data_IF_865776670415
#
_entry.id   IF_865776670415
#
_cell.length_a   1.000
_cell.length_b   1.000
_cell.length_c   1.000
_cell.angle_alpha   90.00
_cell.angle_beta   90.00
_cell.angle_gamma   90.00
#
_symmetry.space_group_name_H-M   'P 1'
#
loop_
_entity.id
_entity.type
_entity.pdbx_description
1 polymer ?
#
# COMPACT_ATOMS: atom_id res chain seq x y z
N UNK A 1 -21.36 7.13 -32.46
CA UNK A 1 -22.45 7.81 -31.75
C UNK A 1 -23.06 6.33 -31.22
N UNK A 2 -24.01 6.92 -29.72
CA UNK A 2 -24.20 6.09 -28.47
C UNK A 2 -25.27 4.56 -29.49
N UNK A 3 -25.50 3.55 -28.81
CA UNK A 3 -26.09 3.38 -27.17
C UNK A 3 -26.50 2.03 -27.02
N UNK A 4 -25.45 1.58 -25.96
CA UNK A 4 -26.29 1.45 -24.41
C UNK A 4 -26.31 -0.58 -24.40
N UNK A 5 -25.89 -0.89 -23.38
CA UNK A 5 -25.84 -2.07 -22.61
C UNK A 5 -27.52 -2.25 -22.07
N UNK A 6 -27.90 -3.58 -21.69
CA UNK A 6 -28.38 -4.41 -20.88
C UNK A 6 -28.24 -5.71 -20.80
N UNK A 7 -27.57 -5.72 -19.30
CA UNK A 7 -27.47 -7.18 -18.80
C UNK A 7 -29.11 -7.08 -17.30
N UNK A 8 -29.31 -7.96 -17.63
CA UNK A 8 -30.48 -7.96 -17.00
C UNK A 8 -30.57 -9.09 -15.38
N UNK A 9 -30.59 -7.54 -14.41
CA UNK A 9 -30.72 -7.78 -13.26
C UNK A 9 -32.19 -8.66 -12.80
N UNK A 10 -31.99 -9.78 -12.56
CA UNK A 10 -33.07 -10.79 -12.43
C UNK A 10 -32.73 -10.35 -10.48
N UNK A 11 -33.65 -9.66 -9.66
CA UNK A 11 -34.04 -9.66 -8.24
C UNK A 11 -34.98 -10.34 -8.18
N UNK A 12 -35.02 -11.86 -7.62
CA UNK A 12 -35.65 -12.92 -6.86
C UNK A 12 -35.69 -12.40 -5.60
N UNK A 13 -36.84 -12.32 -5.24
CA UNK A 13 -36.88 -11.67 -3.36
C UNK A 13 -36.64 -13.24 -2.68
N UNK A 14 -35.69 -13.15 -2.45
CA UNK A 14 -36.05 -14.05 -0.67
C UNK A 14 -35.55 -13.22 0.30
N UNK A 15 -36.95 -12.93 0.65
CA UNK A 15 -36.93 -12.40 2.14
C UNK A 15 -36.63 -13.62 3.10
N UNK A 16 -35.47 -13.33 3.82
CA UNK A 16 -35.15 -13.63 5.46
C UNK A 16 -33.34 -13.70 5.55
N UNK A 17 -33.16 -12.51 6.37
CA UNK A 17 -31.98 -12.70 7.45
C UNK A 17 -30.80 -12.54 6.59
N UNK A 18 -30.02 -12.31 6.29
CA UNK A 18 -28.53 -12.14 5.92
C UNK A 18 -28.18 -11.02 4.75
N UNK A 19 -27.67 -9.64 4.96
CA UNK A 19 -27.50 -9.11 3.93
C UNK A 19 -26.66 -9.89 2.80
N UNK A 20 -27.10 -9.68 2.20
CA UNK A 20 -25.95 -9.55 0.56
C UNK A 20 -24.77 -9.41 0.98
N UNK A 21 -23.83 -9.87 1.26
CA UNK A 21 -22.56 -9.29 1.26
C UNK A 21 -21.88 -10.11 -0.06
N UNK A 22 -22.14 -9.25 -1.23
CA UNK A 22 -21.17 -9.02 -2.04
C UNK A 22 -19.58 -10.34 -2.08
N UNK A 23 -19.85 -11.35 -1.64
CA UNK A 23 -18.02 -11.98 -1.43
C UNK A 23 -17.93 -11.83 -2.94
N UNK A 24 -17.06 -10.69 -3.40
CA UNK A 24 -16.80 -10.63 -4.84
C UNK A 24 -15.57 -9.87 -4.52
N UNK A 25 -13.79 -10.34 -4.50
CA UNK A 25 -13.27 -10.30 -5.01
C UNK A 25 -12.38 -11.24 -4.02
N UNK A 26 -12.11 -12.42 -4.52
CA UNK A 26 -10.97 -13.23 -4.56
C UNK A 26 -9.40 -12.49 -5.09
N UNK A 27 -9.10 -12.09 -3.49
CA UNK A 27 -7.39 -12.21 -3.70
C UNK A 27 -6.53 -11.34 -4.71
N UNK A 28 -7.09 -10.36 -5.61
CA UNK A 28 -6.75 -9.16 -5.82
C UNK A 28 -6.05 -8.21 -5.06
N UNK A 29 -5.15 -7.81 -5.08
CA UNK A 29 -4.05 -7.05 -3.99
C UNK A 29 -4.42 -5.56 -5.16
N UNK A 30 -5.72 -4.85 -4.09
CA UNK A 30 -5.37 -3.83 -4.76
C UNK A 30 -4.62 -2.74 -5.61
N UNK A 31 -3.92 -2.82 -6.60
CA UNK A 31 -3.17 -1.90 -7.05
C UNK A 31 -2.66 -0.96 -6.80
N UNK A 32 -4.38 -0.12 -6.46
CA UNK A 32 -4.20 1.07 -5.48
C UNK A 32 -3.68 1.26 -4.05
N UNK A 33 -2.94 0.57 -3.79
CA UNK A 33 -1.98 0.54 -2.03
C UNK A 33 -0.77 1.33 -2.26
N UNK A 34 -0.48 1.26 -3.03
CA UNK A 34 0.65 1.80 -3.22
C UNK A 34 0.93 3.14 -4.04
N UNK A 35 0.23 4.54 -3.49
CA UNK A 35 0.57 5.66 -4.11
C UNK A 35 1.52 6.61 -3.54
N UNK A 36 2.23 7.70 -4.02
CA UNK A 36 3.26 8.20 -2.84
C UNK A 36 2.66 9.51 -1.51
N UNK A 37 1.04 9.21 -1.85
CA UNK A 37 0.27 9.47 -0.45
C UNK A 37 -0.32 9.29 0.42
N UNK A 38 -0.35 7.67 -0.13
CA UNK A 38 -1.00 6.57 0.55
C UNK A 38 -0.20 6.08 2.03
N UNK A 39 -1.56 6.26 3.35
CA UNK A 39 -0.84 5.75 4.33
C UNK A 39 -0.96 4.45 4.57
N UNK A 40 -1.07 3.40 3.36
CA UNK A 40 -1.98 2.18 3.41
C UNK A 40 -0.67 1.30 2.35
N UNK A 41 0.44 1.52 2.38
CA UNK A 41 1.22 0.76 1.65
C UNK A 41 1.95 0.37 2.99
N UNK A 42 2.41 -0.84 2.99
CA UNK A 42 3.19 -1.63 4.26
C UNK A 42 4.28 -2.06 3.19
N UNK A 43 5.15 -2.69 3.85
CA UNK A 43 6.60 -3.17 3.50
C UNK A 43 6.11 -4.59 2.60
N UNK A 44 5.36 -5.25 2.92
CA UNK A 44 5.03 -6.35 2.19
C UNK A 44 4.23 -6.28 1.25
N UNK A 45 2.67 -5.23 1.00
CA UNK A 45 2.65 -4.67 -0.10
C UNK A 45 3.56 -4.36 -1.65
N UNK A 46 4.34 -2.97 -0.47
CA UNK A 46 5.44 -3.00 -1.81
C UNK A 46 6.57 -4.02 -1.90
N UNK A 47 6.81 -5.05 -1.43
CA UNK A 47 7.73 -5.90 -1.48
C UNK A 47 6.96 -6.76 -2.82
N UNK A 48 5.76 -6.83 -2.62
CA UNK A 48 4.87 -8.03 -3.52
C UNK A 48 4.16 -6.62 -4.96
N UNK A 49 4.21 -5.77 -4.46
CA UNK A 49 3.85 -4.81 -5.70
C UNK A 49 4.22 -5.10 -7.30
N UNK A 50 3.26 -4.85 -8.40
CA UNK A 50 3.54 -5.17 -9.60
C UNK A 50 3.85 -4.13 -10.33
N UNK A 51 4.76 -4.08 -10.99
CA UNK A 51 5.51 -3.28 -12.30
C UNK A 51 4.27 -2.05 -12.40
N UNK A 52 3.24 -1.95 -12.82
CA UNK A 52 2.28 -0.96 -13.16
C UNK A 52 1.67 -0.23 -11.53
N UNK A 53 1.58 -0.72 -10.28
CA UNK A 53 1.29 -0.27 -9.36
C UNK A 53 2.66 0.58 -9.03
N UNK A 54 3.76 0.04 -9.13
CA UNK A 54 5.01 0.80 -8.72
C UNK A 54 5.31 2.12 -9.78
N UNK A 55 4.79 1.51 -11.39
CA UNK A 55 5.16 3.05 -12.14
C UNK A 55 4.12 3.88 -11.95
N UNK A 56 3.11 3.77 -11.24
CA UNK A 56 1.42 4.70 -11.04
C UNK A 56 2.25 6.05 -10.16
N UNK A 57 3.47 5.21 -8.91
CA UNK A 57 3.96 6.01 -8.09
C UNK A 57 5.45 7.18 -8.97
N UNK A 58 5.34 6.80 -10.30
CA UNK A 58 6.71 7.93 -10.91
C UNK A 58 8.14 7.84 -10.22
N UNK A 59 7.86 8.82 -9.83
CA UNK A 59 9.26 8.81 -9.02
C UNK A 59 9.53 8.26 -8.09
N UNK A 60 9.08 8.35 -6.81
CA UNK A 60 9.19 7.58 -5.68
C UNK A 60 7.99 6.83 -5.01
N UNK A 61 7.79 5.96 -4.57
CA UNK A 61 6.81 5.17 -3.11
C UNK A 61 7.03 5.34 -2.12
N UNK A 62 5.99 6.02 -1.37
CA UNK A 62 5.68 5.97 0.48
C UNK A 62 5.51 4.50 0.52
N UNK A 63 6.09 4.19 1.83
CA UNK A 63 5.97 2.63 2.23
C UNK A 63 5.91 2.79 3.77
N UNK A 64 4.61 2.76 4.47
CA UNK A 64 4.30 2.54 6.01
C UNK A 64 5.12 1.56 6.23
N UNK A 65 6.20 1.98 7.70
CA UNK A 65 6.08 0.66 8.35
C UNK A 65 5.48 0.71 9.62
N UNK A 66 4.13 0.31 9.84
CA UNK A 66 3.41 0.04 10.75
C UNK A 66 3.96 -0.83 11.95
N UNK A 67 4.34 -0.50 13.00
CA UNK A 67 4.47 -1.18 14.14
C UNK A 67 3.61 -1.33 15.26
N UNK A 68 2.43 -2.57 15.41
CA UNK A 68 1.24 -2.64 15.75
C UNK A 68 1.49 -2.19 17.36
N UNK A 69 2.60 -2.01 17.75
CA UNK A 69 2.84 -2.11 19.18
C UNK A 69 3.63 -0.61 19.70
N UNK A 70 3.40 0.21 19.29
CA UNK A 70 4.40 1.66 20.09
C UNK A 70 5.84 1.59 21.16
N UNK A 71 5.98 0.25 20.98
CA UNK A 71 6.69 -0.20 22.19
C UNK A 71 8.36 0.54 21.82
N UNK A 72 8.68 1.64 21.25
CA UNK A 72 10.01 1.88 21.23
C UNK A 72 9.98 3.68 20.82
N UNK A 73 11.31 3.74 20.86
CA UNK A 73 11.98 5.34 20.41
C UNK A 73 11.53 5.20 19.46
N UNK A 74 11.29 6.75 18.58
CA UNK A 74 11.21 6.89 17.01
C UNK A 74 12.21 6.17 16.28
N UNK A 75 13.77 6.53 16.66
CA UNK A 75 14.53 6.07 16.45
C UNK A 75 14.97 4.51 16.11
N UNK A 76 14.36 3.55 16.99
CA UNK A 76 14.44 2.10 17.15
C UNK A 76 13.30 1.72 15.87
N UNK A 77 11.98 2.37 15.64
CA UNK A 77 11.44 2.13 14.58
C UNK A 77 11.56 2.82 13.43
N UNK A 78 12.75 3.74 13.05
CA UNK A 78 12.77 4.10 11.93
C UNK A 78 14.18 2.72 11.71
N UNK A 79 14.88 2.66 12.91
CA UNK A 79 15.83 1.41 12.71
C UNK A 79 15.10 0.15 12.10
N UNK A 80 14.44 -0.02 12.38
CA UNK A 80 13.61 -1.20 12.32
C UNK A 80 12.98 -1.47 10.69
N UNK A 81 12.28 -0.41 10.50
CA UNK A 81 11.68 0.33 9.35
C UNK A 81 12.60 0.12 8.07
N UNK A 82 13.41 0.70 8.54
CA UNK A 82 15.01 0.49 7.59
C UNK A 82 15.40 -0.96 7.21
N UNK A 83 15.27 -2.19 7.95
CA UNK A 83 15.24 -3.44 7.77
C UNK A 83 14.84 -3.93 7.06
N UNK A 84 13.28 -3.93 7.41
CA UNK A 84 12.41 -4.00 6.41
C UNK A 84 12.56 -3.84 5.08
N UNK A 85 12.49 -2.48 4.90
CA UNK A 85 12.66 -2.08 3.56
C UNK A 85 13.88 -2.12 2.89
N UNK A 86 14.84 -2.77 3.20
CA UNK A 86 16.08 -2.98 2.83
C UNK A 86 15.77 -4.53 2.54
N UNK A 87 15.40 -5.48 2.63
CA UNK A 87 15.07 -6.75 2.44
C UNK A 87 13.87 -6.81 1.58
N UNK A 88 13.36 -5.53 1.81
CA UNK A 88 12.28 -5.66 0.76
C UNK A 88 12.85 -5.38 -0.57
N UNK A 89 13.94 -4.34 -0.41
CA UNK A 89 14.43 -4.03 -1.68
C UNK A 89 15.50 -4.72 -2.41
N UNK A 90 15.95 -5.69 -1.92
CA UNK A 90 17.02 -7.16 -2.19
C UNK A 90 15.88 -7.69 -3.17
N UNK A 91 14.30 -8.03 -2.98
CA UNK A 91 13.61 -8.81 -3.48
C UNK A 91 12.77 -8.18 -4.43
N UNK A 92 12.87 -6.52 -4.45
CA UNK A 92 12.31 -5.52 -5.70
C UNK A 92 13.37 -5.26 -6.67
N UNK A 93 14.70 -5.61 -6.21
CA UNK A 93 15.84 -5.38 -6.90
C UNK A 93 16.31 -5.99 -8.25
N UNK A 94 15.77 -7.88 -7.45
CA UNK A 94 16.06 -8.99 -7.67
C UNK A 94 14.83 -8.90 -9.00
N UNK A 95 13.41 -8.64 -8.70
CA UNK A 95 12.19 -8.99 -9.49
C UNK A 95 12.59 -8.11 -10.54
N UNK A 96 12.59 -6.55 -10.85
CA UNK A 96 12.74 -6.13 -11.95
C UNK A 96 14.69 -5.44 -12.34
N UNK A 97 15.18 -6.30 -12.66
CA UNK A 97 16.56 -6.50 -12.46
C UNK A 97 16.89 -6.11 -14.47
N UNK A 98 17.65 -5.07 -14.68
CA UNK A 98 17.43 -4.42 -15.82
C UNK A 98 16.18 -3.52 -16.42
N UNK A 99 15.11 -3.39 -15.76
CA UNK A 99 13.50 -2.46 -15.93
C UNK A 99 13.45 -1.73 -14.90
N UNK A 100 13.93 -1.80 -13.45
CA UNK A 100 14.54 -0.62 -12.47
C UNK A 100 15.58 -0.42 -12.37
N UNK A 101 16.59 0.33 -11.88
CA UNK A 101 17.65 1.13 -11.44
C UNK A 101 17.55 0.72 -10.06
N UNK A 102 18.56 0.10 -9.75
CA UNK A 102 18.89 -0.91 -8.40
C UNK A 102 18.83 -0.06 -7.35
N UNK A 103 17.78 0.31 -6.51
CA UNK A 103 17.70 1.21 -5.05
C UNK A 103 18.69 0.52 -4.24
N UNK A 104 19.32 1.46 -3.75
CA UNK A 104 20.14 1.18 -2.06
C UNK A 104 19.59 1.67 -1.05
N UNK A 105 19.63 1.32 -0.03
CA UNK A 105 19.09 1.56 1.14
C UNK A 105 19.21 2.84 1.56
N UNK A 106 20.63 3.45 1.28
CA UNK A 106 21.02 4.49 1.31
C UNK A 106 20.07 5.94 0.21
N UNK A 107 19.47 5.45 -0.16
CA UNK A 107 18.24 6.39 -1.50
C UNK A 107 17.17 6.54 -0.59
N UNK A 108 16.88 5.60 0.15
CA UNK A 108 15.69 5.48 1.27
C UNK A 108 15.80 6.93 1.95
N UNK A 109 14.43 7.77 2.47
CA UNK A 109 14.68 8.81 3.15
C UNK A 109 13.42 8.35 4.30
N UNK A 110 13.49 8.87 5.20
CA UNK A 110 12.77 8.28 6.66
C UNK A 110 11.73 9.64 6.98
N UNK A 111 10.96 9.49 7.09
CA UNK A 111 10.33 10.75 8.21
C UNK A 111 8.98 9.96 8.86
N UNK A 112 9.01 11.00 10.49
CA UNK A 112 7.99 10.17 10.80
C UNK A 112 6.72 10.84 10.65
N UNK A 113 5.34 10.14 10.91
CA UNK A 113 4.08 10.62 10.62
C UNK A 113 3.48 10.70 11.66
N UNK A 114 2.41 11.18 11.67
CA UNK A 114 1.91 10.69 12.56
C UNK A 114 -0.03 10.84 12.09
N UNK A 115 -0.91 9.73 12.40
CA UNK A 115 -2.13 9.78 12.12
C UNK A 115 -3.20 9.39 13.19
N UNK A 116 -4.45 10.03 13.15
CA UNK A 116 -5.23 10.06 13.98
C UNK A 116 -6.79 8.83 13.58
N UNK A 117 -7.01 7.45 14.19
CA UNK A 117 -7.87 7.25 13.60
C UNK A 117 -8.98 7.63 14.38
N UNK A 118 -10.39 7.50 14.36
CA UNK A 118 -11.53 7.94 15.23
C UNK A 118 -11.53 6.45 15.74
N UNK A 119 -11.48 6.00 17.04
CA UNK A 119 -11.68 4.42 17.23
C UNK A 119 -12.92 4.89 18.35
N UNK A 120 -13.85 4.16 17.32
CA UNK A 120 -15.11 3.55 17.80
C UNK A 120 -14.97 2.70 19.38
N UNK A 121 -14.33 2.49 20.31
CA UNK A 121 -14.19 1.30 21.23
C UNK A 121 -15.29 2.20 22.66
N UNK A 122 -16.03 1.10 22.63
CA UNK A 122 -16.99 0.98 23.76
C UNK A 122 -18.11 2.27 23.66
N UNK A 123 -18.37 2.74 22.55
CA UNK A 123 -19.33 4.20 22.76
C UNK A 123 -18.79 5.88 23.60
N UNK A 124 -17.61 5.57 23.80
CA UNK A 124 -16.71 7.20 23.78
C UNK A 124 -15.96 7.50 22.63
N UNK A 125 -16.49 8.66 22.13
CA UNK A 125 -15.52 9.23 21.07
C UNK A 125 -13.59 9.15 21.54
N UNK A 126 -13.26 8.86 21.11
CA UNK A 126 -11.58 8.98 21.15
C UNK A 126 -10.66 8.68 19.63
N UNK A 127 -9.83 9.76 19.84
CA UNK A 127 -9.27 9.85 18.62
C UNK A 127 -7.80 8.81 19.11
N UNK A 128 -7.36 8.15 18.58
CA UNK A 128 -6.50 7.07 18.88
C UNK A 128 -5.09 7.88 18.18
N UNK A 129 -4.31 8.64 18.56
CA UNK A 129 -3.63 8.56 17.25
C UNK A 129 -1.80 7.85 17.87
N UNK A 130 -1.81 7.80 16.51
CA UNK A 130 -0.82 6.78 16.29
C UNK A 130 0.84 7.32 16.04
N UNK A 131 1.69 7.36 16.01
CA UNK A 131 3.17 7.78 15.31
C UNK A 131 3.67 6.34 14.15
N UNK A 132 4.03 6.60 13.44
CA UNK A 132 4.66 5.61 12.31
C UNK A 132 5.46 6.56 11.82
N UNK A 133 6.29 5.63 11.04
CA UNK A 133 7.71 5.55 10.03
C UNK A 133 6.86 5.21 8.33
N UNK A 134 7.53 6.76 7.88
CA UNK A 134 7.36 6.62 6.45
C UNK A 134 8.66 6.20 5.70
N UNK A 135 8.75 5.42 4.79
CA UNK A 135 9.77 5.38 3.63
C UNK A 135 9.39 5.81 2.57
N UNK A 136 10.29 6.86 2.13
CA UNK A 136 9.93 7.41 0.48
C UNK A 136 11.24 6.83 -0.16
N UNK A 137 10.85 5.81 -0.94
CA UNK A 137 11.57 4.85 -1.80
C UNK A 137 11.74 5.55 -3.09
N UNK A 138 13.10 6.14 -3.62
CA UNK A 138 12.91 6.42 -5.24
C UNK A 138 13.27 5.60 -6.30
N UNK A 139 12.21 5.38 -6.81
CA UNK A 139 11.83 4.61 -7.70
C UNK A 139 12.26 5.49 -9.19
N UNK A 140 13.37 4.62 -10.34
CA UNK A 140 14.42 5.10 -11.31
C UNK A 140 13.91 3.79 -12.89
N UNK A 141 13.33 4.12 -13.44
CA UNK A 141 12.57 3.42 -14.33
C UNK A 141 13.62 3.41 -15.96
N UNK A 142 14.60 2.41 -15.78
CA UNK A 142 15.32 2.30 -17.08
C UNK A 142 14.49 2.15 -18.66
N UNK A 143 13.70 1.49 -18.47
CA UNK A 143 12.56 0.81 -19.63
C UNK A 143 11.56 1.57 -20.02
N UNK A 144 10.91 2.29 -20.69
CA UNK A 144 9.31 2.26 -20.46
C UNK A 144 8.51 1.83 -20.37
N UNK A 145 7.13 2.24 -19.99
CA UNK A 145 6.36 0.87 -19.69
C UNK A 145 5.88 0.24 -20.68
N UNK A 146 5.19 -0.91 -20.45
CA UNK A 146 5.01 -1.90 -21.53
C UNK A 146 4.11 -1.66 -22.60
N UNK A 147 3.87 -2.10 -23.75
CA UNK A 147 2.53 -1.58 -24.36
C UNK A 147 1.45 -2.76 -23.80
N UNK A 148 0.29 -1.69 -24.13
CA UNK A 148 -0.97 -2.23 -23.34
C UNK A 148 -1.48 -3.03 -24.85
#
# INVERSE_FOLDING_TARGET
MTRAGYATVACLAALLGGGCASLGNDGQADPAICHPDSDSCDVEDFASADEAALRANREAVAVGCMDPGNAGTVQAQQARCAEQVAAALVRLNRRFAGTLAPVSPAQVTYRQRASCADTFVSGREGLDCYDWIQAQVPLRWLTPPPAR
#
